data_IF_081250705836
#
_entry.id   IF_081250705836
#
_cell.length_a   1.000
_cell.length_b   1.000
_cell.length_c   1.000
_cell.angle_alpha   90.00
_cell.angle_beta   90.00
_cell.angle_gamma   90.00
#
_symmetry.space_group_name_H-M   'P 1'
#
loop_
_entity.id
_entity.type
_entity.pdbx_description
1 polymer ?
#
# COMPACT_ATOMS: atom_id res chain seq x y z
N UNK A 1 21.87 -30.22 7.75
CA UNK A 1 21.35 -29.04 7.98
C UNK A 1 20.13 -29.09 8.55
N UNK A 2 19.50 -29.18 9.82
CA UNK A 2 18.14 -28.75 10.00
C UNK A 2 17.97 -27.39 10.59
N UNK A 3 17.07 -26.42 10.20
CA UNK A 3 17.05 -24.98 10.36
C UNK A 3 15.97 -25.32 11.30
N UNK A 4 16.25 -24.81 13.14
CA UNK A 4 15.16 -24.93 13.90
C UNK A 4 14.29 -23.57 13.17
N UNK A 5 13.16 -23.09 13.00
CA UNK A 5 12.32 -21.78 13.13
C UNK A 5 11.98 -22.01 14.39
N UNK A 6 12.34 -21.55 15.16
CA UNK A 6 11.81 -20.93 16.63
C UNK A 6 10.70 -20.07 16.51
N UNK A 7 9.26 -20.18 16.39
CA UNK A 7 8.31 -19.49 16.23
C UNK A 7 8.08 -18.97 17.51
N UNK A 8 7.97 -17.83 18.41
CA UNK A 8 7.12 -17.48 19.76
C UNK A 8 5.78 -18.21 19.82
N UNK A 9 5.62 -18.61 20.84
CA UNK A 9 4.40 -19.19 21.23
C UNK A 9 4.04 -18.24 22.19
N UNK A 10 3.18 -17.01 21.70
CA UNK A 10 2.55 -16.25 22.59
C UNK A 10 1.61 -16.88 23.49
N UNK A 11 1.49 -16.53 24.91
CA UNK A 11 0.76 -17.52 25.63
C UNK A 11 -0.60 -16.40 25.90
N UNK A 12 -1.70 -16.06 25.21
CA UNK A 12 -2.81 -15.60 25.54
C UNK A 12 -3.45 -16.10 26.60
N UNK A 13 -3.59 -15.28 28.10
CA UNK A 13 -3.82 -15.39 29.17
C UNK A 13 -4.95 -14.65 28.89
N UNK A 14 -6.17 -14.90 29.49
CA UNK A 14 -7.94 -14.70 29.57
C UNK A 14 -8.12 -13.16 30.38
N UNK A 15 -7.06 -12.65 30.53
CA UNK A 15 -7.42 -11.01 30.84
C UNK A 15 -7.25 -10.10 29.75
N UNK A 16 -7.95 -9.21 30.19
CA UNK A 16 -8.34 -7.86 29.56
C UNK A 16 -7.40 -7.95 28.31
N UNK A 17 -7.64 -7.75 27.20
CA UNK A 17 -7.02 -7.54 25.72
C UNK A 17 -6.29 -6.09 25.83
N UNK A 18 -6.61 -5.59 26.73
CA UNK A 18 -6.45 -3.76 26.61
C UNK A 18 -4.61 -3.73 27.49
N UNK A 19 -4.51 -4.18 28.28
CA UNK A 19 -3.40 -4.23 29.24
C UNK A 19 -2.12 -4.35 28.89
N UNK A 20 -2.02 -4.67 27.84
CA UNK A 20 -0.35 -5.28 27.34
C UNK A 20 0.43 -4.80 26.22
N UNK A 21 0.46 -3.72 25.82
CA UNK A 21 1.38 -3.32 24.53
C UNK A 21 2.75 -2.98 25.28
N UNK A 22 3.92 -3.80 24.62
CA UNK A 22 5.13 -3.80 25.37
C UNK A 22 5.54 -2.33 24.23
N UNK A 23 5.93 -1.68 25.16
CA UNK A 23 7.05 -0.27 24.90
C UNK A 23 7.95 -0.87 24.20
N UNK A 24 7.88 -0.60 22.77
CA UNK A 24 9.58 -0.79 21.87
C UNK A 24 10.19 0.73 21.78
N UNK A 25 10.72 0.82 22.97
CA UNK A 25 11.65 1.95 22.82
C UNK A 25 12.93 2.29 22.08
N UNK A 26 13.34 2.89 21.23
CA UNK A 26 14.49 2.77 20.13
C UNK A 26 14.82 4.29 20.10
N UNK A 27 16.03 4.62 20.14
CA UNK A 27 16.59 5.91 19.82
C UNK A 27 16.50 6.16 18.60
N UNK A 28 16.42 7.30 17.94
CA UNK A 28 16.43 7.88 16.90
C UNK A 28 18.12 8.62 16.59
N UNK A 29 18.91 7.79 15.51
CA UNK A 29 20.06 8.24 15.54
C UNK A 29 19.99 9.15 14.40
N UNK A 30 20.50 10.16 14.26
CA UNK A 30 20.47 11.16 13.42
C UNK A 30 21.29 11.24 12.43
N UNK A 31 21.38 11.12 11.21
CA UNK A 31 21.76 10.80 10.11
C UNK A 31 22.13 12.43 9.56
N UNK A 32 23.00 13.07 9.48
CA UNK A 32 23.42 14.70 8.86
C UNK A 32 24.09 14.17 7.93
N UNK A 33 23.53 14.75 6.88
CA UNK A 33 24.07 14.62 5.26
C UNK A 33 24.32 15.86 5.18
N UNK A 34 26.32 15.78 5.02
CA UNK A 34 27.27 16.93 4.64
C UNK A 34 26.53 17.36 2.73
N UNK A 35 26.58 18.36 2.65
CA UNK A 35 26.13 19.17 1.05
C UNK A 35 28.15 19.35 0.90
N UNK A 36 28.45 18.38 0.23
CA UNK A 36 30.16 18.54 -0.58
C UNK A 36 29.85 19.37 -1.78
N UNK A 37 30.10 20.92 -1.83
CA UNK A 37 30.33 21.52 -2.84
C UNK A 37 31.44 21.91 -3.09
N UNK A 38 32.03 21.08 -4.22
CA UNK A 38 33.10 21.03 -4.97
C UNK A 38 32.93 22.23 -6.11
N UNK A 39 33.74 23.71 -5.71
CA UNK A 39 33.44 24.76 -6.65
C UNK A 39 35.43 24.52 -7.32
N UNK A 40 35.63 24.41 -8.70
CA UNK A 40 36.75 24.53 -9.51
C UNK A 40 36.37 25.87 -10.06
N UNK A 41 37.29 26.64 -9.64
CA UNK A 41 37.04 27.89 -10.77
C UNK A 41 38.58 28.13 -11.68
N UNK A 42 38.04 27.41 -12.76
CA UNK A 42 38.71 28.05 -13.77
C UNK A 42 38.64 28.95 -15.68
N UNK A 43 38.85 29.72 -15.94
CA UNK A 43 38.27 30.90 -16.06
C UNK A 43 38.51 30.44 -17.79
N UNK A 44 37.25 30.13 -18.75
CA UNK A 44 37.37 29.93 -20.16
C UNK A 44 35.90 29.49 -20.04
N UNK A 45 35.66 30.40 -20.87
CA UNK A 45 34.12 29.95 -21.89
C UNK A 45 33.32 28.98 -22.14
N UNK A 46 33.33 28.09 -20.83
CA UNK A 46 32.40 26.51 -21.28
C UNK A 46 30.82 27.12 -20.22
N UNK A 47 30.03 26.71 -21.14
CA UNK A 47 28.50 26.72 -20.60
C UNK A 47 28.83 25.69 -19.40
N UNK A 48 28.70 25.99 -18.27
CA UNK A 48 28.02 25.44 -17.11
C UNK A 48 27.03 24.60 -17.74
N UNK A 49 27.00 22.94 -17.83
CA UNK A 49 26.06 21.83 -17.50
C UNK A 49 26.19 21.95 -16.22
N UNK A 50 24.91 22.62 -15.55
CA UNK A 50 24.73 22.45 -14.36
C UNK A 50 23.86 21.09 -14.05
N UNK A 51 24.86 19.79 -13.78
CA UNK A 51 23.90 18.85 -13.47
C UNK A 51 23.27 18.56 -12.12
N UNK A 52 21.84 19.10 -12.25
CA UNK A 52 21.19 18.93 -11.00
C UNK A 52 20.78 17.48 -10.70
N UNK A 53 21.54 17.11 -9.94
CA UNK A 53 21.15 15.96 -9.37
C UNK A 53 19.56 15.56 -9.07
N UNK A 54 18.73 15.16 -9.53
CA UNK A 54 17.24 15.09 -9.56
C UNK A 54 16.94 14.00 -8.08
N UNK A 55 18.11 13.31 -7.43
CA UNK A 55 18.27 12.99 -6.01
C UNK A 55 18.24 13.57 -5.05
N UNK A 56 18.30 14.64 -5.11
CA UNK A 56 18.33 15.88 -3.66
C UNK A 56 17.51 16.87 -4.00
N UNK A 57 16.36 16.93 -5.00
CA UNK A 57 15.60 17.95 -4.51
C UNK A 57 13.89 17.81 -4.50
N UNK A 58 13.70 16.60 -4.82
CA UNK A 58 12.23 15.79 -4.55
C UNK A 58 12.04 14.91 -3.22
N UNK A 59 11.43 15.14 -2.35
CA UNK A 59 11.30 14.30 -1.39
C UNK A 59 10.19 13.67 -2.78
N UNK A 60 9.97 12.55 -1.54
CA UNK A 60 9.68 10.72 -2.64
C UNK A 60 8.08 11.43 -2.68
N UNK A 61 7.44 12.41 -2.07
CA UNK A 61 5.82 12.16 -2.33
C UNK A 61 5.82 13.64 -3.35
N UNK A 62 6.12 14.33 -3.87
CA UNK A 62 6.18 15.01 -4.67
C UNK A 62 6.34 14.31 -5.92
N UNK A 63 6.95 13.30 -6.07
CA UNK A 63 7.65 12.94 -7.16
C UNK A 63 7.29 12.86 -8.44
N UNK A 64 6.05 11.98 -8.34
CA UNK A 64 5.27 11.52 -9.74
C UNK A 64 4.48 12.76 -10.15
N UNK A 65 4.02 13.73 -10.62
CA UNK A 65 3.57 14.71 -10.85
C UNK A 65 3.91 15.79 -11.56
N UNK A 66 5.19 16.26 -10.67
CA UNK A 66 6.46 16.78 -11.30
C UNK A 66 6.80 16.20 -11.79
N UNK A 67 7.28 15.34 -12.07
CA UNK A 67 8.34 14.69 -13.19
C UNK A 67 7.50 13.78 -14.47
N UNK A 68 6.43 14.40 -15.03
CA UNK A 68 5.81 13.65 -15.45
C UNK A 68 6.34 13.77 -17.00
N UNK A 69 6.18 15.67 -16.79
CA UNK A 69 7.03 16.76 -18.14
C UNK A 69 8.37 16.46 -18.66
N UNK A 70 9.35 16.44 -17.42
CA UNK A 70 10.07 16.01 -17.11
C UNK A 70 10.99 15.06 -17.84
N UNK A 71 9.90 14.01 -17.73
CA UNK A 71 10.35 12.58 -17.90
C UNK A 71 9.92 12.38 -19.78
N UNK A 72 8.56 13.13 -19.87
CA UNK A 72 8.10 13.09 -21.64
C UNK A 72 9.03 13.59 -22.24
N UNK A 73 9.88 15.04 -21.37
CA UNK A 73 11.27 15.59 -22.40
C UNK A 73 12.21 14.53 -22.71
N UNK A 74 12.47 14.45 -21.53
CA UNK A 74 13.89 12.66 -21.33
C UNK A 74 13.50 12.10 -23.11
N UNK A 75 12.49 11.53 -22.60
CA UNK A 75 12.14 10.70 -23.49
C UNK A 75 12.00 10.75 -24.74
N UNK A 76 11.56 12.15 -25.04
CA UNK A 76 11.27 13.09 -26.60
C UNK A 76 12.89 12.99 -26.75
N UNK A 77 13.91 12.91 -26.14
CA UNK A 77 14.94 13.69 -26.40
C UNK A 77 16.20 12.51 -26.38
N UNK A 78 15.32 11.40 -26.05
CA UNK A 78 16.51 10.10 -25.87
C UNK A 78 17.30 10.32 -24.77
N UNK A 79 17.36 11.03 -23.41
CA UNK A 79 18.18 11.33 -22.52
C UNK A 79 17.93 10.12 -21.35
N UNK A 80 18.57 8.85 -21.89
CA UNK A 80 18.83 7.84 -21.50
C UNK A 80 18.61 7.59 -19.82
N UNK A 81 19.61 8.47 -19.34
CA UNK A 81 20.57 8.50 -18.01
C UNK A 81 19.14 9.03 -16.74
N UNK A 82 18.13 9.99 -17.61
CA UNK A 82 17.16 10.61 -16.90
C UNK A 82 16.41 9.25 -16.60
N UNK A 83 16.09 9.14 -17.32
CA UNK A 83 14.65 7.69 -17.59
C UNK A 83 15.49 6.93 -16.82
N UNK A 84 16.17 6.21 -16.78
CA UNK A 84 17.15 5.06 -15.98
C UNK A 84 17.07 5.53 -14.10
N UNK A 85 17.51 7.15 -14.00
CA UNK A 85 17.10 7.53 -12.40
C UNK A 85 16.03 7.40 -11.93
N UNK A 86 14.88 8.13 -12.56
CA UNK A 86 13.54 8.36 -12.45
C UNK A 86 12.81 6.77 -12.44
N UNK A 87 13.00 5.77 -13.34
CA UNK A 87 12.85 4.37 -13.14
C UNK A 87 13.33 4.13 -11.92
N UNK A 88 14.64 4.03 -11.72
CA UNK A 88 15.05 3.95 -10.55
C UNK A 88 14.59 4.20 -8.79
N UNK A 89 14.20 5.22 -8.89
CA UNK A 89 13.58 6.37 -8.05
C UNK A 89 12.42 5.93 -8.10
N UNK A 90 11.07 5.50 -9.10
CA UNK A 90 10.19 5.01 -9.09
C UNK A 90 9.83 3.62 -8.39
N UNK A 91 10.72 2.58 -8.89
CA UNK A 91 10.95 1.27 -7.95
C UNK A 91 11.47 1.20 -6.92
N UNK A 92 12.32 2.18 -6.41
CA UNK A 92 12.21 2.23 -5.13
C UNK A 92 11.26 3.08 -4.11
N UNK A 93 10.40 4.07 -4.43
CA UNK A 93 9.12 4.31 -4.06
C UNK A 93 8.01 3.60 -4.04
N UNK A 94 8.15 2.83 -5.12
CA UNK A 94 7.06 1.78 -4.60
C UNK A 94 7.25 0.23 -4.39
N UNK A 95 6.86 -0.53 -3.75
CA UNK A 95 6.61 -1.87 -3.01
C UNK A 95 6.01 -2.85 -4.45
N UNK A 96 7.15 -3.53 -4.67
CA UNK A 96 7.19 -4.92 -5.56
C UNK A 96 6.67 -6.33 -4.36
N UNK A 97 6.45 -6.02 -3.99
CA UNK A 97 6.52 -7.24 -2.70
C UNK A 97 5.05 -6.87 -1.27
N UNK A 98 4.64 -8.23 -1.20
CA UNK A 98 3.39 -7.69 0.19
C UNK A 98 4.36 -6.84 1.55
N UNK A 99 5.84 -7.73 1.66
CA UNK A 99 6.37 -7.18 2.49
C UNK A 99 6.62 -5.72 2.64
N UNK A 100 7.14 -5.45 1.53
CA UNK A 100 7.11 -3.32 0.79
C UNK A 100 5.99 -3.13 1.12
N UNK A 101 4.49 -3.43 0.63
CA UNK A 101 3.75 -2.99 0.81
C UNK A 101 2.95 -2.74 2.65
N UNK A 102 3.49 -3.87 3.01
CA UNK A 102 2.88 -3.47 4.80
C UNK A 102 3.89 -2.63 5.60
N UNK A 103 5.62 -2.47 4.97
CA UNK A 103 6.04 -1.96 5.44
C UNK A 103 5.68 -0.20 5.30
N UNK A 104 5.36 0.19 4.00
CA UNK A 104 4.59 1.81 3.58
C UNK A 104 3.14 1.73 4.38
N UNK A 105 2.58 0.87 4.85
CA UNK A 105 1.17 1.34 5.58
C UNK A 105 1.43 1.01 7.07
N UNK A 106 2.78 0.56 7.66
CA UNK A 106 2.83 0.49 8.74
C UNK A 106 3.09 2.09 9.27
N UNK A 107 4.43 2.62 8.01
CA UNK A 107 4.83 3.97 8.20
C UNK A 107 3.78 4.85 7.91
N UNK A 108 2.66 4.51 7.24
CA UNK A 108 1.35 5.85 6.81
C UNK A 108 0.66 5.44 8.31
N UNK A 109 0.27 4.67 9.22
CA UNK A 109 -0.04 4.75 10.65
C UNK A 109 0.49 5.27 11.76
N UNK A 110 1.96 4.98 11.70
CA UNK A 110 3.03 6.31 12.73
C UNK A 110 2.70 7.58 12.13
N UNK A 111 3.02 7.62 11.32
CA UNK A 111 2.95 9.41 10.98
C UNK A 111 1.39 9.86 11.43
N UNK A 112 0.12 9.06 10.78
CA UNK A 112 -1.44 9.39 11.61
C UNK A 112 -1.31 9.35 13.17
N UNK A 113 -0.78 8.54 13.94
CA UNK A 113 -0.83 8.33 15.04
C UNK A 113 0.27 9.43 15.88
N UNK A 114 1.39 9.42 15.43
CA UNK A 114 1.69 10.94 16.12
C UNK A 114 1.52 12.35 16.02
N UNK A 115 0.76 12.05 15.12
CA UNK A 115 0.10 13.83 14.78
C UNK A 115 1.03 14.43 14.49
N UNK A 116 2.21 13.93 13.89
CA UNK A 116 3.61 14.81 13.31
C UNK A 116 3.24 15.00 11.88
N UNK A 117 2.25 14.34 11.99
CA UNK A 117 1.53 15.27 10.20
C UNK A 117 0.90 16.62 10.58
N UNK A 118 1.82 17.60 11.15
CA UNK A 118 1.25 18.91 11.45
C UNK A 118 0.25 19.85 10.76
N UNK A 119 -0.67 20.13 11.57
CA UNK A 119 -2.10 21.37 11.50
C UNK A 119 -2.90 20.77 10.65
N UNK A 120 -3.74 20.09 11.56
CA UNK A 120 -5.32 20.83 12.12
C UNK A 120 -6.20 20.83 11.26
N UNK A 121 -6.54 19.70 9.64
CA UNK A 121 -7.35 20.33 8.83
C UNK A 121 -8.08 19.07 8.81
N UNK A 122 -9.43 20.01 8.07
CA UNK A 122 -10.67 18.67 7.65
C UNK A 122 -10.28 17.33 7.12
N UNK A 123 -11.87 16.63 7.53
CA UNK A 123 -12.04 15.43 6.76
C UNK A 123 -11.26 15.72 5.30
N UNK A 124 -11.55 16.70 4.90
CA UNK A 124 -10.96 17.35 3.50
C UNK A 124 -9.86 17.40 3.06
N UNK A 125 -8.57 17.29 4.34
CA UNK A 125 -7.24 16.99 4.18
C UNK A 125 -6.47 16.01 4.21
N UNK A 126 -7.39 15.24 4.70
CA UNK A 126 -7.47 13.22 4.93
C UNK A 126 -7.31 12.77 3.68
N UNK A 127 -8.41 13.20 3.17
CA UNK A 127 -8.21 12.61 1.43
C UNK A 127 -7.46 12.98 0.76
N UNK A 128 -6.44 14.09 1.02
CA UNK A 128 -5.32 14.21 0.22
C UNK A 128 -4.24 13.52 1.02
N UNK A 129 -4.27 13.38 1.86
CA UNK A 129 -2.96 13.13 2.97
C UNK A 129 -2.48 11.47 2.70
N UNK A 130 -2.78 10.93 1.62
CA UNK A 130 -2.16 9.55 1.02
C UNK A 130 -0.23 9.62 0.74
N UNK A 131 -0.06 10.22 1.99
CA UNK A 131 1.58 11.29 2.09
C UNK A 131 2.70 9.90 1.63
N UNK A 132 2.40 9.02 1.84
CA UNK A 132 3.83 7.52 1.64
C UNK A 132 3.79 7.32 0.05
N UNK A 133 2.67 6.74 -0.43
CA UNK A 133 2.65 6.74 -1.79
C UNK A 133 2.50 8.21 -2.73
N UNK A 134 3.49 8.09 -3.32
CA UNK A 134 3.57 8.51 -4.37
C UNK A 134 2.09 8.53 -5.65
N UNK A 135 1.58 9.86 -5.98
CA UNK A 135 0.24 9.53 -6.74
C UNK A 135 -0.17 8.10 -7.74
N UNK A 136 -0.32 7.70 -7.85
CA UNK A 136 -0.49 6.45 -8.63
C UNK A 136 -0.86 6.57 -9.87
N UNK A 137 -1.47 7.56 -10.28
CA UNK A 137 -2.03 7.56 -11.70
C UNK A 137 -0.80 8.14 -12.66
N UNK A 138 0.02 9.02 -11.95
CA UNK A 138 1.19 9.57 -12.31
C UNK A 138 2.49 8.77 -12.32
N UNK A 139 2.46 7.78 -11.41
CA UNK A 139 2.70 6.41 -11.16
C UNK A 139 3.17 5.64 -12.71
N UNK A 140 1.71 5.04 -12.78
CA UNK A 140 1.77 4.04 -13.56
C UNK A 140 2.25 5.14 -14.95
N UNK A 141 1.97 6.34 -15.52
CA UNK A 141 2.61 7.07 -16.26
C UNK A 141 3.95 6.84 -16.48
N UNK A 142 4.84 7.14 -15.65
CA UNK A 142 5.61 7.54 -15.57
C UNK A 142 6.62 5.93 -15.90
N UNK A 143 5.97 4.73 -14.94
CA UNK A 143 6.52 3.89 -15.21
C UNK A 143 6.36 3.43 -17.28
N UNK A 144 5.08 3.77 -17.34
CA UNK A 144 5.15 3.94 -18.80
C UNK A 144 6.15 3.93 -20.00
N UNK A 145 6.32 5.36 -19.86
CA UNK A 145 7.65 6.31 -20.11
C UNK A 145 9.06 5.63 -20.11
N UNK A 146 9.42 4.67 -18.94
CA UNK A 146 10.53 4.21 -18.20
C UNK A 146 10.58 2.56 -18.35
N UNK A 147 9.65 2.21 -19.01
CA UNK A 147 9.47 0.30 -19.17
C UNK A 147 9.77 -0.14 -17.80
N UNK A 148 9.03 0.29 -17.14
CA UNK A 148 9.15 -0.26 -15.58
C UNK A 148 7.51 -0.74 -14.94
N UNK A 149 7.32 -2.14 -15.50
CA UNK A 149 6.06 -2.33 -15.42
C UNK A 149 6.12 -2.94 -13.74
N UNK A 150 6.95 -3.26 -13.06
CA UNK A 150 7.68 -4.29 -11.79
C UNK A 150 6.62 -3.47 -11.21
N UNK A 151 6.01 -1.90 -10.88
CA UNK A 151 5.06 -1.13 -9.68
C UNK A 151 4.17 -1.31 -9.76
N UNK A 152 3.39 -2.41 -11.54
CA UNK A 152 2.09 -2.19 -12.02
C UNK A 152 1.39 -2.40 -10.67
N UNK A 153 1.26 -3.78 -10.62
CA UNK A 153 0.47 -4.38 -9.18
C UNK A 153 0.06 -3.68 -8.61
N UNK A 154 1.16 -3.06 -7.66
CA UNK A 154 0.64 -2.82 -6.64
C UNK A 154 0.31 -1.09 -6.68
N UNK A 155 0.44 -0.42 -7.78
CA UNK A 155 0.07 1.00 -7.92
C UNK A 155 -1.76 0.48 -8.68
N UNK A 156 -2.07 0.22 -9.05
CA UNK A 156 -3.23 -0.22 -9.97
C UNK A 156 -4.18 -0.42 -8.62
N UNK A 157 -3.45 -1.53 -7.72
CA UNK A 157 -3.94 -2.06 -6.48
C UNK A 157 -4.40 -0.32 -5.53
N UNK A 158 -3.87 0.29 -5.08
CA UNK A 158 -3.89 1.61 -4.49
C UNK A 158 -4.68 2.40 -5.27
N UNK A 159 -4.83 2.34 -6.43
CA UNK A 159 -5.52 3.25 -7.29
C UNK A 159 -7.25 2.26 -6.98
N UNK A 160 -7.08 1.52 -6.78
CA UNK A 160 -8.63 0.44 -6.87
C UNK A 160 -8.90 0.76 -5.76
N UNK A 161 -8.12 0.99 -4.92
CA UNK A 161 -8.66 1.17 -2.99
C UNK A 161 -8.71 2.73 -2.47
N UNK A 162 -8.41 3.22 -3.48
CA UNK A 162 -8.60 5.27 -3.43
C UNK A 162 -10.19 5.22 -3.16
N UNK A 163 -9.93 5.68 -1.81
CA UNK A 163 -11.42 6.24 -1.58
C UNK A 163 -12.61 6.84 -2.52
N UNK A 164 -13.51 6.19 -3.05
CA UNK A 164 -14.80 6.69 -3.36
C UNK A 164 -15.35 7.38 -2.27
N UNK A 165 -15.63 9.16 -2.60
CA UNK A 165 -16.28 9.57 -2.31
C UNK A 165 -17.87 9.18 -1.95
N UNK A 166 -18.21 8.31 -2.80
CA UNK A 166 -19.80 7.57 -2.70
C UNK A 166 -20.07 6.18 -1.64
N UNK A 167 -18.77 5.78 -1.03
CA UNK A 167 -18.83 5.58 0.21
C UNK A 167 -18.27 5.91 1.51
N UNK A 168 -18.96 7.35 1.39
CA UNK A 168 -18.63 7.93 2.56
C UNK A 168 -19.65 8.48 2.84
N UNK A 169 -20.64 7.95 3.97
CA UNK A 169 -22.03 8.39 4.22
C UNK A 169 -21.98 9.62 4.43
N UNK A 170 -21.24 10.59 4.73
CA UNK A 170 -20.80 12.05 4.51
C UNK A 170 -21.02 12.79 3.33
N UNK A 171 -21.62 12.82 2.29
CA UNK A 171 -21.67 12.97 1.10
C UNK A 171 -22.61 14.22 0.82
N UNK A 172 -22.16 15.09 0.78
CA UNK A 172 -22.70 15.92 -0.32
C UNK A 172 -22.41 17.06 -0.92
N UNK A 173 -20.82 17.48 -0.11
CA UNK A 173 -20.32 18.80 -0.17
C UNK A 173 -18.45 18.49 -0.98
N UNK A 174 -17.91 17.00 -0.15
CA UNK A 174 -16.74 16.65 -0.78
C UNK A 174 -16.32 16.30 -1.81
N UNK A 175 -17.40 15.82 -2.84
CA UNK A 175 -16.98 14.91 -4.31
C UNK A 175 -16.93 16.34 -5.37
N UNK A 176 -17.36 17.58 -4.91
CA UNK A 176 -17.43 18.41 -5.67
C UNK A 176 -16.11 19.21 -6.34
N UNK A 177 -15.54 19.02 -5.32
CA UNK A 177 -13.84 20.18 -5.18
C UNK A 177 -12.68 18.94 -5.65
N UNK A 178 -12.54 17.65 -5.23
CA UNK A 178 -11.21 16.74 -5.30
C UNK A 178 -11.30 16.94 -7.05
N UNK A 179 -10.48 17.11 -7.75
CA UNK A 179 -10.26 16.80 -8.85
C UNK A 179 -9.54 15.27 -9.66
N UNK A 180 -10.39 14.62 -8.98
CA UNK A 180 -10.46 13.03 -9.22
C UNK A 180 -10.02 12.88 -10.95
N UNK A 181 -11.14 13.23 -11.60
CA UNK A 181 -11.19 13.17 -12.77
C UNK A 181 -10.25 14.12 -13.64
N UNK A 182 -9.14 14.79 -13.27
CA UNK A 182 -7.82 14.97 -13.72
C UNK A 182 -6.99 13.97 -13.39
N UNK A 183 -7.12 12.92 -12.26
CA UNK A 183 -5.92 12.29 -11.71
C UNK A 183 -6.46 11.13 -12.09
N UNK A 184 -7.50 10.73 -13.25
CA UNK A 184 -8.22 9.48 -13.67
C UNK A 184 -6.97 8.95 -14.91
N UNK A 185 -6.62 7.56 -14.77
CA UNK A 185 -5.84 7.26 -15.83
C UNK A 185 -6.60 7.93 -17.56
N UNK A 186 -5.50 8.59 -18.23
CA UNK A 186 -5.40 8.74 -19.57
C UNK A 186 -6.11 7.46 -20.21
N UNK A 187 -6.07 6.69 -19.92
CA UNK A 187 -5.71 5.47 -20.48
C UNK A 187 -7.54 5.07 -20.67
N UNK A 188 -7.93 4.89 -21.68
CA UNK A 188 -9.16 4.17 -21.49
C UNK A 188 -9.14 2.41 -21.46
N UNK A 189 -8.20 1.78 -21.62
CA UNK A 189 -7.87 0.37 -20.88
C UNK A 189 -7.61 0.66 -19.24
N UNK A 190 -7.04 1.24 -19.14
CA UNK A 190 -6.75 1.30 -17.29
C UNK A 190 -8.21 1.37 -17.03
N UNK A 191 -9.07 2.12 -17.18
CA UNK A 191 -10.44 1.93 -16.77
C UNK A 191 -10.85 0.80 -16.72
N UNK A 192 -10.35 -0.23 -17.81
CA UNK A 192 -11.34 -1.41 -18.30
C UNK A 192 -10.75 -2.52 -17.07
N UNK A 193 -9.00 -2.39 -17.61
CA UNK A 193 -8.27 -2.85 -16.45
C UNK A 193 -8.55 -2.59 -14.90
N UNK A 194 -8.88 -1.84 -14.22
CA UNK A 194 -9.39 -1.22 -12.53
C UNK A 194 -10.90 -2.22 -12.85
N UNK A 195 -11.87 -2.20 -13.66
CA UNK A 195 -13.38 -2.21 -13.81
C UNK A 195 -13.20 -4.32 -13.74
N UNK A 196 -12.08 -4.78 -14.36
CA UNK A 196 -12.11 -6.15 -14.76
C UNK A 196 -11.52 -6.56 -13.82
N UNK A 197 -10.60 -6.08 -12.64
CA UNK A 197 -9.96 -6.52 -11.38
C UNK A 197 -11.24 -6.28 -10.66
N UNK A 198 -11.67 -5.22 -10.35
CA UNK A 198 -13.14 -5.10 -9.41
C UNK A 198 -13.77 -6.42 -9.31
N UNK A 199 -14.23 -6.65 -10.41
CA UNK A 199 -15.46 -8.22 -10.61
C UNK A 199 -14.06 -9.41 -10.73
N UNK A 200 -13.21 -9.48 -10.60
CA UNK A 200 -12.08 -10.74 -10.26
C UNK A 200 -11.93 -10.56 -9.18
N UNK A 201 -11.87 -9.88 -8.28
CA UNK A 201 -11.31 -9.58 -7.17
C UNK A 201 -12.81 -10.16 -5.94
N UNK A 202 -13.74 -9.60 -6.22
CA UNK A 202 -15.20 -10.19 -5.95
C UNK A 202 -15.38 -11.43 -5.72
N UNK A 203 -15.11 -11.88 -7.54
CA UNK A 203 -15.28 -13.49 -7.73
C UNK A 203 -14.39 -14.44 -6.89
N UNK A 204 -13.19 -13.77 -7.24
CA UNK A 204 -11.76 -14.81 -6.65
C UNK A 204 -12.49 -14.79 -4.48
N UNK A 205 -13.07 -13.77 -4.59
CA UNK A 205 -13.35 -13.48 -2.64
C UNK A 205 -14.68 -14.72 -2.45
N UNK A 206 -15.25 -15.11 -3.67
CA UNK A 206 -16.46 -15.66 -3.24
C UNK A 206 -15.83 -16.72 -3.31
N UNK A 207 -14.78 -17.21 -4.29
CA UNK A 207 -14.47 -18.63 -3.87
C UNK A 207 -13.53 -19.09 -3.29
N UNK A 208 -12.67 -17.64 -2.48
CA UNK A 208 -11.84 -18.50 -1.43
C UNK A 208 -12.48 -18.10 -0.18
N UNK A 209 -13.49 -18.12 0.08
CA UNK A 209 -14.55 -17.86 1.21
C UNK A 209 -14.11 -19.58 1.51
N UNK A 210 -13.58 -19.18 3.07
CA UNK A 210 -13.18 -20.70 3.73
C UNK A 210 -14.23 -21.51 4.07
N UNK A 211 -14.20 -22.84 3.81
CA UNK A 211 -15.24 -23.88 3.83
C UNK A 211 -15.14 -23.88 4.90
N UNK A 212 -16.50 -23.82 6.26
CA UNK A 212 -16.23 -23.90 7.16
C UNK A 212 -15.41 -24.86 7.97
N UNK A 213 -14.83 -24.61 8.82
CA UNK A 213 -13.45 -25.50 9.63
C UNK A 213 -14.59 -26.76 9.78
N UNK A 214 -13.82 -27.81 10.09
CA UNK A 214 -14.65 -29.43 11.65
C UNK A 214 -14.52 -28.01 12.69
N UNK A 215 -15.97 -28.41 12.99
CA UNK A 215 -16.69 -28.11 14.80
C UNK A 215 -15.27 -28.44 15.57
N UNK A 216 -14.38 -27.00 16.26
CA UNK A 216 -13.22 -27.29 17.47
C UNK A 216 -14.08 -28.16 18.61
N UNK A 217 -13.36 -29.40 18.88
CA UNK A 217 -13.95 -30.25 19.90
C UNK A 217 -13.51 -29.77 20.87
N UNK A 218 -13.30 -28.59 21.28
CA UNK A 218 -12.96 -28.47 22.66
C UNK A 218 -13.78 -27.38 23.20
N UNK A 219 -15.17 -26.94 22.84
CA UNK A 219 -15.92 -25.88 23.12
C UNK A 219 -17.17 -25.98 22.33
N UNK A 220 -18.10 -25.29 22.99
CA UNK A 220 -19.58 -25.43 21.85
C UNK A 220 -19.59 -23.14 21.72
N UNK A 221 -18.59 -21.90 22.12
CA UNK A 221 -18.81 -21.08 21.30
C UNK A 221 -17.87 -21.29 19.99
N UNK A 222 -16.98 -21.96 19.88
CA UNK A 222 -16.15 -22.12 18.28
C UNK A 222 -16.75 -22.54 16.93
N UNK A 223 -18.35 -22.29 17.40
CA UNK A 223 -19.17 -22.69 16.48
C UNK A 223 -19.38 -21.06 15.61
N UNK A 224 -19.27 -20.28 15.90
CA UNK A 224 -18.89 -18.76 15.45
C UNK A 224 -18.54 -18.48 14.42
N UNK A 225 -17.52 -19.33 14.41
CA UNK A 225 -16.26 -18.89 13.07
C UNK A 225 -16.70 -18.43 12.00
N UNK A 226 -17.63 -19.15 11.66
CA UNK A 226 -18.41 -18.86 10.17
C UNK A 226 -18.91 -17.25 10.15
N UNK A 227 -19.10 -16.64 11.48
CA UNK A 227 -19.74 -15.15 11.35
C UNK A 227 -18.40 -14.15 11.29
N UNK A 228 -17.51 -14.72 11.77
CA UNK A 228 -16.19 -13.78 11.72
C UNK A 228 -15.93 -13.92 10.53
N UNK A 229 -15.94 -14.71 9.23
CA UNK A 229 -15.31 -14.79 7.99
C UNK A 229 -16.51 -14.05 7.22
N UNK A 230 -17.68 -14.02 7.90
CA UNK A 230 -18.72 -13.60 7.25
C UNK A 230 -18.68 -11.84 7.14
N UNK A 231 -18.52 -11.44 8.36
CA UNK A 231 -18.56 -10.07 8.59
C UNK A 231 -17.20 -9.53 8.02
N UNK A 232 -16.34 -10.31 8.33
CA UNK A 232 -14.94 -9.83 7.07
C UNK A 232 -15.16 -10.00 6.20
N UNK A 233 -15.89 -10.56 4.76
CA UNK A 233 -16.20 -10.40 3.72
C UNK A 233 -17.28 -9.35 3.84
N UNK A 234 -18.28 -8.95 4.21
CA UNK A 234 -19.17 -7.88 4.24
C UNK A 234 -18.44 -6.31 4.57
N UNK A 235 -17.38 -6.44 5.81
CA UNK A 235 -16.65 -5.52 5.64
C UNK A 235 -15.37 -5.32 4.55
N UNK A 236 -14.85 -5.88 3.64
CA UNK A 236 -13.99 -6.12 2.39
C UNK A 236 -15.09 -5.45 1.69
N UNK A 237 -16.04 -6.54 1.54
CA UNK A 237 -16.68 -5.81 -0.10
C UNK A 237 -17.44 -5.00 0.47
N UNK A 238 -17.36 -3.87 1.40
CA UNK A 238 -18.13 -2.22 1.43
C UNK A 238 -16.35 -1.13 1.18
N UNK A 239 -15.59 -2.18 1.72
CA UNK A 239 -14.73 -1.04 1.24
C UNK A 239 -13.22 -1.42 0.81
N UNK A 240 -13.60 -2.40 -0.18
CA UNK A 240 -12.98 -2.79 -1.39
C UNK A 240 -11.43 -3.39 -1.22
N UNK A 241 -10.65 -2.85 -0.08
CA UNK A 241 -9.43 -2.84 0.57
C UNK A 241 -9.34 -4.15 1.07
N UNK A 242 -8.81 -5.31 0.15
CA UNK A 242 -8.41 -6.91 0.57
C UNK A 242 -7.55 -6.10 1.67
N UNK A 243 -5.84 -5.87 0.99
CA UNK A 243 -4.84 -5.95 1.42
C UNK A 243 -4.77 -5.12 2.80
N UNK A 244 -5.44 -4.10 3.29
CA UNK A 244 -5.90 -3.27 4.59
C UNK A 244 -6.78 -4.31 4.89
N UNK A 245 -7.43 -4.76 4.76
CA UNK A 245 -8.61 -5.39 5.60
C UNK A 245 -7.96 -6.63 6.25
N UNK A 246 -6.91 -7.49 5.57
CA UNK A 246 -5.82 -8.43 6.10
C UNK A 246 -4.80 -8.07 7.19
N UNK A 247 -4.46 -6.27 7.06
CA UNK A 247 -3.91 -5.95 8.15
C UNK A 247 -4.59 -5.81 9.73
N UNK A 248 -5.85 -5.93 9.52
CA UNK A 248 -7.15 -6.25 10.64
C UNK A 248 -6.05 -7.35 11.27
N UNK A 249 -5.67 -8.12 10.69
CA UNK A 249 -5.07 -9.45 11.70
C UNK A 249 -3.66 -9.12 12.55
N UNK A 250 -3.36 -7.69 12.32
CA UNK A 250 -1.97 -7.05 12.81
C UNK A 250 -2.68 -5.85 13.48
N UNK A 251 -3.58 -5.69 13.63
CA UNK A 251 -4.24 -4.20 14.41
C UNK A 251 -4.87 -5.54 15.92
N UNK A 252 -4.27 -5.36 16.97
CA UNK A 252 -4.84 -5.75 18.00
C UNK A 252 -5.91 -5.86 18.27
N UNK A 253 -6.62 -4.78 18.55
CA UNK A 253 -8.24 -4.46 18.72
C UNK A 253 -8.86 -4.75 17.46
N UNK A 254 -9.22 -4.24 16.53
CA UNK A 254 -9.71 -5.23 14.90
C UNK A 254 -9.99 -6.43 15.29
N UNK A 255 -8.49 -7.21 15.51
CA UNK A 255 -8.22 -8.74 15.56
C UNK A 255 -9.11 -8.75 16.35
N UNK A 256 -8.74 -8.71 18.10
CA UNK A 256 -9.71 -9.43 19.18
C UNK A 256 -11.07 -8.85 18.86
N UNK A 257 -11.60 -8.31 18.39
CA UNK A 257 -13.31 -8.07 18.05
C UNK A 257 -13.39 -8.88 17.15
N UNK A 258 -13.00 -9.12 16.07
CA UNK A 258 -13.12 -10.19 15.01
C UNK A 258 -12.68 -12.03 15.73
N UNK A 259 -12.16 -12.35 16.66
CA UNK A 259 -11.57 -13.28 17.06
C UNK A 259 -12.61 -13.48 18.39
N UNK A 260 -13.36 -12.22 18.60
CA UNK A 260 -14.16 -12.57 19.96
C UNK A 260 -14.89 -13.86 20.05
N UNK A 261 -14.92 -14.98 20.73
CA UNK A 261 -15.41 -16.30 21.11
C UNK A 261 -14.98 -17.43 20.21
N UNK A 262 -13.59 -17.35 19.92
CA UNK A 262 -13.09 -18.24 19.08
C UNK A 262 -12.05 -18.27 20.48
N UNK A 263 -11.50 -19.98 21.15
CA UNK A 263 -10.43 -20.18 21.66
C UNK A 263 -9.23 -20.04 20.82
N UNK A 264 -8.13 -20.07 21.74
CA UNK A 264 -6.67 -19.26 21.16
C UNK A 264 -6.17 -20.32 20.03
N UNK A 265 -5.95 -20.94 19.84
CA UNK A 265 -6.33 -22.28 18.47
C UNK A 265 -6.73 -22.03 17.27
N UNK A 266 -8.18 -21.84 17.84
CA UNK A 266 -9.13 -21.60 16.25
C UNK A 266 -8.93 -20.10 16.20
N UNK A 267 -8.25 -19.21 17.09
CA UNK A 267 -8.18 -17.66 16.70
C UNK A 267 -6.65 -17.97 15.88
N UNK A 268 -5.65 -18.59 16.19
CA UNK A 268 -4.13 -18.38 14.96
C UNK A 268 -4.18 -19.54 14.28
N UNK A 269 -5.07 -20.36 13.62
CA UNK A 269 -5.58 -20.86 12.59
C UNK A 269 -5.99 -20.07 11.40
N UNK A 270 -7.49 -19.27 12.20
CA UNK A 270 -8.07 -18.46 11.04
C UNK A 270 -6.83 -17.18 11.14
N UNK A 271 -6.05 -17.07 11.91
CA UNK A 271 -4.87 -15.66 11.96
C UNK A 271 -3.96 -16.33 10.66
N UNK A 272 -3.60 -17.60 10.15
CA UNK A 272 -2.99 -18.36 9.59
C UNK A 272 -3.69 -18.32 7.89
N UNK A 273 -4.75 -18.87 7.91
CA UNK A 273 -5.47 -18.53 6.61
C UNK A 273 -5.51 -17.45 6.00
N UNK A 274 -5.65 -16.08 7.04
CA UNK A 274 -6.12 -14.66 6.41
C UNK A 274 -4.78 -14.11 5.58
N UNK A 275 -3.19 -14.86 6.66
CA UNK A 275 -1.89 -14.65 6.01
C UNK A 275 -1.84 -14.99 5.17
N UNK A 276 -2.14 -16.43 4.59
CA UNK A 276 -1.88 -17.41 3.78
C UNK A 276 -3.10 -16.74 2.13
N UNK A 277 -4.36 -16.28 2.61
CA UNK A 277 -5.48 -15.57 1.67
C UNK A 277 -4.42 -14.27 1.32
N UNK A 278 -4.08 -13.71 2.10
CA UNK A 278 -3.59 -11.68 1.50
C UNK A 278 -2.08 -12.31 0.59
N UNK A 279 -1.02 -13.25 1.25
CA UNK A 279 -0.30 -13.55 0.60
C UNK A 279 -0.69 -13.91 -1.50
N UNK A 280 -1.54 -15.19 -1.12
CA UNK A 280 -2.27 -15.17 -2.33
C UNK A 280 -2.78 -14.27 -3.24
N UNK A 281 -3.60 -13.66 -2.52
CA UNK A 281 -4.23 -12.54 -3.31
C UNK A 281 -2.83 -11.24 -3.71
N UNK A 282 -2.09 -11.12 -3.33
CA UNK A 282 -0.62 -10.08 -3.47
C UNK A 282 -0.12 -11.12 -5.12
N UNK A 283 0.15 -11.89 -4.89
CA UNK A 283 1.02 -12.90 -5.74
C UNK A 283 -0.11 -12.87 -7.27
N UNK A 284 -1.78 -12.28 -7.23
CA UNK A 284 -2.66 -12.68 -7.82
C UNK A 284 -3.40 -11.33 -8.75
N UNK A 285 -2.47 -10.05 -7.72
CA UNK A 285 -2.53 -8.75 -8.65
C UNK A 285 -2.63 -8.52 -9.92
N UNK A 286 -1.22 -9.05 -10.45
CA UNK A 286 -0.97 -8.90 -11.69
C UNK A 286 -1.95 -9.39 -12.79
N UNK A 287 -2.72 -10.70 -12.50
CA UNK A 287 -3.48 -11.27 -12.91
C UNK A 287 -4.98 -10.56 -13.18
N UNK A 288 -5.48 -10.16 -12.00
CA UNK A 288 -6.60 -9.38 -12.01
C UNK A 288 -6.40 -8.35 -12.63
N UNK A 289 -5.27 -7.76 -12.43
CA UNK A 289 -5.39 -6.29 -13.50
C UNK A 289 -4.74 -6.67 -15.29
N UNK A 290 -4.58 -7.67 -15.39
CA UNK A 290 -4.59 -8.24 -16.97
C UNK A 290 -2.75 -7.24 -17.28
N UNK A 291 -2.09 -7.61 -16.29
CA UNK A 291 -0.60 -6.93 -16.49
C UNK A 291 0.35 -7.92 -17.68
N UNK A 292 0.06 -9.30 -17.47
CA UNK A 292 0.75 -10.35 -18.22
C UNK A 292 0.89 -9.85 -19.61
N UNK A 293 0.03 -9.02 -20.38
CA UNK A 293 1.06 -8.48 -21.19
C UNK A 293 1.58 -7.06 -21.47
N UNK A 294 1.44 -6.82 -20.56
CA UNK A 294 2.42 -5.16 -20.57
C UNK A 294 3.86 -5.91 -19.69
N UNK A 295 4.14 -6.67 -19.35
CA UNK A 295 5.45 -7.20 -18.86
C UNK A 295 6.04 -8.06 -19.49
N UNK A 296 5.10 -8.62 -20.51
CA UNK A 296 6.05 -9.61 -21.90
C UNK A 296 6.97 -8.52 -22.78
#
# INVERSE_FOLDING_TARGET
MAVLVVSPVLHWGDKDCKERIPEFGGDPMASSAEIDAASSRHGGGRREVVIISISGLLNARDFPSELLEPTRLAKKYQIDWILKDVATQLQKSWPTTLLGWDAIIADEEEEESTGMGGWSASLEDRALDLRLFPEPVSSIHIARLCNTPTIFPFAFYRLLTWPTPENSDDEMDLAKNTPRKELLPRHPEDWKRLSVARERIGTWFLQVSPTPSKPCSNQPPCQENTNAWFSFGQKVGRNGDFLLFSKMASDPDLWCSLVRGLCPACASILQQRFNALRRKFADQLSYFFQLDEVMA
#
